data_IF_392465899866
#
_entry.id   IF_392465899866
#
_cell.length_a   1.000
_cell.length_b   1.000
_cell.length_c   1.000
_cell.angle_alpha   90.00
_cell.angle_beta   90.00
_cell.angle_gamma   90.00
#
_symmetry.space_group_name_H-M   'P 1'
#
loop_
_entity.id
_entity.type
_entity.pdbx_description
1 polymer ?
#
# COMPACT_ATOMS: atom_id res chain seq x y z
N UNK A 1 32.21 -1.22 3.86
CA UNK A 1 31.35 -0.18 5.09
C UNK A 1 30.86 -1.25 6.18
N UNK A 2 30.69 -0.50 7.40
CA UNK A 2 29.60 -1.16 8.00
C UNK A 2 28.74 -0.68 8.30
N UNK A 3 27.46 -0.73 7.75
CA UNK A 3 26.41 -0.13 7.74
C UNK A 3 25.32 -0.92 8.63
N UNK A 4 25.33 0.61 9.70
CA UNK A 4 24.65 0.48 11.57
C UNK A 4 23.68 -0.32 11.14
N UNK A 5 22.83 -1.50 11.74
CA UNK A 5 21.55 -1.89 11.83
C UNK A 5 20.33 -1.00 12.19
N UNK A 6 19.88 -0.18 11.05
CA UNK A 6 19.25 0.81 11.11
C UNK A 6 17.60 0.03 12.07
N UNK A 7 17.29 0.87 13.16
CA UNK A 7 16.40 0.38 14.66
C UNK A 7 15.31 0.47 13.23
N UNK A 8 14.26 -0.94 13.29
CA UNK A 8 12.95 -0.36 12.70
C UNK A 8 12.70 -0.03 12.54
N UNK A 9 12.03 0.65 12.19
CA UNK A 9 10.69 1.61 11.43
C UNK A 9 9.52 1.27 12.14
N UNK A 10 8.52 1.88 12.86
CA UNK A 10 7.51 1.22 13.36
C UNK A 10 5.83 1.89 12.79
N UNK A 11 4.78 1.33 12.72
CA UNK A 11 3.61 2.06 11.92
C UNK A 11 3.29 3.62 11.77
N UNK A 12 3.66 3.96 13.09
CA UNK A 12 3.06 4.66 13.74
C UNK A 12 4.58 6.26 13.39
N UNK A 13 5.62 5.54 13.31
CA UNK A 13 6.67 6.65 12.94
C UNK A 13 6.73 6.17 11.56
N UNK A 14 6.16 5.20 10.49
CA UNK A 14 6.21 5.50 9.13
C UNK A 14 5.21 6.87 8.38
N UNK A 15 3.66 6.45 8.94
CA UNK A 15 2.78 7.34 9.19
C UNK A 15 2.86 8.55 9.56
N UNK A 16 3.88 9.03 10.30
CA UNK A 16 4.33 9.91 10.82
C UNK A 16 4.88 10.72 9.78
N UNK A 17 5.84 9.97 8.81
CA UNK A 17 6.98 10.35 8.01
C UNK A 17 6.30 10.29 6.89
N UNK A 18 5.04 9.77 6.66
CA UNK A 18 4.39 9.26 5.18
C UNK A 18 3.98 10.85 4.08
N UNK A 19 4.58 11.01 3.00
CA UNK A 19 4.40 12.27 2.54
C UNK A 19 3.03 12.42 2.35
N UNK A 20 2.29 13.32 2.16
CA UNK A 20 1.67 13.31 1.98
C UNK A 20 0.99 13.52 0.30
N UNK A 21 1.78 14.56 -0.38
CA UNK A 21 2.15 14.66 -1.62
C UNK A 21 2.77 14.39 -2.73
N UNK A 22 3.03 13.01 -2.23
CA UNK A 22 4.72 12.16 -2.66
C UNK A 22 3.97 11.81 -4.35
N UNK A 23 4.73 12.02 -5.36
CA UNK A 23 4.25 11.13 -6.87
C UNK A 23 5.33 9.89 -6.83
N UNK A 24 5.33 9.25 -5.55
CA UNK A 24 6.20 7.88 -5.36
C UNK A 24 5.08 7.35 -3.71
N UNK A 25 4.97 6.23 -4.41
CA UNK A 25 4.45 5.43 -2.94
C UNK A 25 5.01 4.62 -1.77
N UNK A 26 4.97 4.72 -0.76
CA UNK A 26 5.75 3.43 0.20
C UNK A 26 5.25 2.88 0.61
N UNK A 27 6.34 1.49 0.81
CA UNK A 27 5.91 0.72 1.60
C UNK A 27 6.17 -0.06 2.97
N UNK A 28 5.63 0.32 4.44
CA UNK A 28 7.01 0.09 5.46
C UNK A 28 6.97 -1.99 5.23
N UNK A 29 7.91 -2.56 5.34
CA UNK A 29 7.85 -3.88 5.02
C UNK A 29 9.19 -4.13 6.12
N UNK A 30 8.46 -5.24 7.08
CA UNK A 30 9.47 -5.50 8.39
C UNK A 30 10.42 -4.55 8.95
N UNK A 31 9.74 -2.80 9.10
CA UNK A 31 10.86 -2.09 9.61
C UNK A 31 11.36 -1.12 8.56
N UNK A 32 11.28 -1.56 7.62
CA UNK A 32 11.81 -0.78 6.32
C UNK A 32 11.19 -0.17 5.57
N UNK A 33 11.12 1.05 5.38
CA UNK A 33 10.72 1.78 4.14
C UNK A 33 11.14 1.83 2.82
N UNK A 34 10.55 0.98 1.89
CA UNK A 34 10.70 0.71 0.62
C UNK A 34 9.56 1.83 -0.20
N UNK A 35 10.19 2.51 -1.56
CA UNK A 35 10.04 3.49 -2.40
C UNK A 35 9.52 2.45 -3.20
N UNK A 36 7.99 2.71 -3.83
CA UNK A 36 7.40 1.87 -4.58
C UNK A 36 6.80 2.64 -5.60
N UNK A 37 7.13 2.43 -7.11
CA UNK A 37 7.00 3.16 -8.52
C UNK A 37 5.83 3.05 -8.21
N UNK A 38 5.04 4.02 -8.92
CA UNK A 38 3.55 4.28 -9.74
C UNK A 38 3.46 2.95 -10.13
N UNK A 39 2.06 2.43 -9.92
CA UNK A 39 1.81 0.94 -10.95
C UNK A 39 1.60 1.83 -12.19
N UNK A 40 1.53 1.24 -13.48
CA UNK A 40 1.55 1.76 -14.84
C UNK A 40 1.27 0.61 -15.55
N UNK A 41 0.36 1.07 -16.81
CA UNK A 41 0.31 0.66 -18.30
C UNK A 41 -0.87 -0.52 -17.35
N UNK A 42 -0.15 -2.14 -17.72
CA UNK A 42 -1.38 -3.22 -18.00
C UNK A 42 -1.82 -3.66 -16.46
N UNK A 43 -0.25 -3.23 -15.91
CA UNK A 43 -0.90 -3.51 -14.54
C UNK A 43 -1.82 -2.96 -13.67
N UNK A 44 -1.87 -1.38 -14.26
CA UNK A 44 -2.93 -1.03 -13.64
C UNK A 44 -3.94 -1.34 -14.05
N UNK A 45 -4.71 -1.54 -15.44
CA UNK A 45 -5.59 -2.07 -16.07
C UNK A 45 -5.69 -3.45 -15.08
N UNK A 46 -5.36 -4.04 -14.99
CA UNK A 46 -5.59 -5.51 -14.50
C UNK A 46 -5.66 -5.35 -12.97
N UNK A 47 -5.45 -4.54 -12.09
CA UNK A 47 -5.10 -4.19 -10.79
C UNK A 47 -7.01 -3.59 -10.94
N UNK A 48 -7.51 -2.45 -11.70
CA UNK A 48 -8.41 -1.89 -11.82
C UNK A 48 -9.37 -2.87 -12.04
N UNK A 49 -9.72 -3.92 -12.93
CA UNK A 49 -10.45 -4.92 -13.08
C UNK A 49 -10.45 -5.67 -12.03
N UNK A 50 -9.34 -6.04 -10.79
CA UNK A 50 -9.89 -7.28 -10.24
C UNK A 50 -10.60 -6.39 -9.43
N UNK A 51 -10.25 -5.09 -8.75
CA UNK A 51 -10.48 -4.17 -7.37
C UNK A 51 -12.35 -4.07 -7.91
N UNK A 52 -12.65 -4.33 -8.81
CA UNK A 52 -14.03 -3.70 -9.33
C UNK A 52 -14.92 -5.28 -9.14
N UNK A 53 -14.06 -6.52 -10.15
CA UNK A 53 -15.14 -7.85 -9.86
C UNK A 53 -14.96 -8.03 -8.03
N UNK A 54 -13.74 -8.15 -7.49
CA UNK A 54 -13.69 -8.27 -6.36
C UNK A 54 -14.14 -7.76 -4.88
N UNK A 55 -14.88 -6.39 -5.20
CA UNK A 55 -15.68 -5.17 -5.02
C UNK A 55 -17.00 -5.78 -4.97
N UNK A 56 -17.61 -6.56 -6.30
CA UNK A 56 -19.11 -6.61 -6.63
C UNK A 56 -19.55 -8.14 -5.33
N UNK A 57 -17.86 -9.11 -5.63
CA UNK A 57 -18.19 -10.28 -5.34
C UNK A 57 -18.78 -9.98 -3.65
N UNK A 58 -17.82 -8.87 -2.93
CA UNK A 58 -17.61 -8.70 -1.61
C UNK A 58 -19.32 -8.35 -1.24
N UNK A 59 -19.74 -7.14 -1.91
CA UNK A 59 -21.27 -6.43 -1.93
C UNK A 59 -21.92 -7.76 -2.07
N UNK A 60 -21.98 -8.84 -3.26
CA UNK A 60 -23.76 -9.77 -3.40
C UNK A 60 -23.07 -10.63 -2.28
N UNK A 61 -21.78 -10.68 -1.88
CA UNK A 61 -22.03 -11.85 -0.24
C UNK A 61 -22.92 -11.20 0.82
N UNK A 62 -22.38 -10.09 0.77
CA UNK A 62 -23.44 -9.05 2.06
C UNK A 62 -22.62 -9.34 3.50
N UNK A 63 -20.52 -9.15 2.78
CA UNK A 63 -19.95 -9.28 4.13
C UNK A 63 -19.09 -8.00 4.30
N UNK A 64 -18.97 -7.80 5.29
CA UNK A 64 -18.72 -6.13 6.04
C UNK A 64 -17.30 -6.34 5.32
N UNK A 65 -16.87 -6.61 4.47
CA UNK A 65 -15.74 -6.02 3.59
C UNK A 65 -15.56 -4.87 2.98
N UNK A 66 -14.02 -4.35 2.80
CA UNK A 66 -13.91 -3.62 1.87
C UNK A 66 -12.37 -3.66 1.20
N UNK A 67 -12.26 -3.17 -0.12
CA UNK A 67 -10.74 -2.90 -0.79
C UNK A 67 -10.42 -1.51 -0.50
N UNK A 68 -9.23 -0.99 0.57
CA UNK A 68 -8.90 -0.16 0.93
C UNK A 68 -8.20 0.66 -0.48
N UNK A 69 -8.05 2.19 -0.66
CA UNK A 69 -7.73 2.53 -1.93
C UNK A 69 -6.32 2.61 -1.56
N UNK A 70 -5.57 2.88 -0.31
CA UNK A 70 -4.59 3.52 -0.05
C UNK A 70 -3.80 2.21 1.19
N UNK A 71 -4.64 1.11 1.15
CA UNK A 71 -4.27 0.33 2.70
C UNK A 71 -3.21 0.33 3.50
N UNK A 72 -3.79 2.26 4.01
CA UNK A 72 -3.52 2.36 5.42
C UNK A 72 -4.47 2.87 5.81
N UNK A 73 -5.35 2.22 7.01
CA UNK A 73 -6.07 2.38 7.72
C UNK A 73 -5.99 2.31 9.43
#
# INVERSE_FOLDING_TARGET
MIQALQQPVTFDEFIAWYPENSDTRYELRNGVIVEMPKPRGKHSDVGGFLVIEAGIAIRQSQLPYFIPKECVI
#
